data_IF_546151044690
#
_entry.id   IF_546151044690
#
_cell.length_a   1.000
_cell.length_b   1.000
_cell.length_c   1.000
_cell.angle_alpha   90.00
_cell.angle_beta   90.00
_cell.angle_gamma   90.00
#
_symmetry.space_group_name_H-M   'P 1'
#
loop_
_entity.id
_entity.type
_entity.pdbx_description
1 polymer ?
#
# COMPACT_ATOMS: atom_id res chain seq x y z
N UNK A 1 12.40 -9.24 -8.61
CA UNK A 1 11.62 -8.77 -9.98
C UNK A 1 10.38 -7.88 -9.71
N UNK A 2 10.99 -6.54 -10.26
CA UNK A 2 9.64 -5.83 -9.97
C UNK A 2 8.47 -5.67 -11.37
N UNK A 3 7.85 -5.74 -11.37
CA UNK A 3 7.06 -5.15 -13.11
C UNK A 3 6.85 -4.29 -13.03
N UNK A 4 6.78 -4.09 -14.21
CA UNK A 4 6.73 -2.58 -14.98
C UNK A 4 5.06 -2.51 -15.73
N UNK A 5 4.22 -1.50 -14.59
CA UNK A 5 2.75 -1.56 -15.32
C UNK A 5 2.33 -0.26 -15.47
N UNK A 6 1.70 -0.07 -16.41
CA UNK A 6 1.32 1.24 -17.15
C UNK A 6 0.28 2.04 -16.52
N UNK A 7 0.51 2.61 -15.86
CA UNK A 7 -0.05 3.70 -15.37
C UNK A 7 -0.36 5.46 -15.89
N UNK A 8 -1.96 5.89 -15.48
CA UNK A 8 -2.50 6.87 -15.90
C UNK A 8 -1.39 7.92 -15.51
N UNK A 9 -0.78 8.82 -16.31
CA UNK A 9 0.40 9.69 -15.77
C UNK A 9 0.21 10.43 -14.83
N UNK A 10 -1.22 11.51 -15.38
CA UNK A 10 -1.54 12.77 -14.37
C UNK A 10 -2.36 12.19 -13.34
N UNK A 11 -2.57 10.39 -13.14
CA UNK A 11 -3.28 10.27 -11.61
C UNK A 11 -1.88 9.68 -10.75
N UNK A 12 -1.14 9.36 -11.56
CA UNK A 12 0.46 8.92 -10.45
C UNK A 12 1.23 10.72 -10.22
N UNK A 13 0.38 11.50 -10.84
CA UNK A 13 1.16 13.01 -10.67
C UNK A 13 0.40 13.77 -9.49
N UNK A 14 -0.80 13.82 -9.64
CA UNK A 14 -1.67 14.19 -8.77
C UNK A 14 -1.19 14.04 -7.42
N UNK A 15 -1.44 12.38 -7.57
CA UNK A 15 -1.15 11.34 -6.17
C UNK A 15 0.42 11.97 -5.62
N UNK A 16 1.10 12.42 -5.98
CA UNK A 16 2.79 12.73 -5.58
C UNK A 16 2.53 14.12 -4.89
N UNK A 17 1.45 15.48 -5.78
CA UNK A 17 1.01 16.44 -5.24
C UNK A 17 0.46 16.22 -3.88
N UNK A 18 -0.52 15.60 -3.99
CA UNK A 18 -1.02 15.67 -2.58
C UNK A 18 -0.37 15.09 -1.45
N UNK A 19 0.46 14.26 -1.52
CA UNK A 19 0.94 13.35 -0.60
C UNK A 19 2.05 14.46 -0.25
N UNK A 20 3.05 15.11 -0.71
CA UNK A 20 3.82 16.21 -0.65
C UNK A 20 3.24 16.78 0.19
N UNK A 21 1.80 17.83 0.12
CA UNK A 21 1.05 18.21 1.04
C UNK A 21 0.52 17.96 2.30
N UNK A 22 0.94 17.22 2.95
CA UNK A 22 -0.06 16.31 3.87
C UNK A 22 1.58 15.68 4.66
N UNK A 23 0.90 16.79 5.87
CA UNK A 23 2.07 16.50 7.05
C UNK A 23 1.41 15.56 8.27
N UNK A 24 2.33 14.35 8.45
CA UNK A 24 2.00 13.07 8.60
C UNK A 24 3.26 12.88 10.65
N UNK A 25 1.74 12.48 11.38
CA UNK A 25 2.64 12.00 12.46
C UNK A 25 3.79 10.67 12.06
N UNK A 26 4.77 10.75 12.80
CA UNK A 26 6.10 10.07 12.46
C UNK A 26 5.37 8.59 12.44
N UNK A 27 4.37 8.34 13.45
CA UNK A 27 3.71 6.68 13.65
C UNK A 27 2.87 6.31 11.85
N UNK A 28 2.47 7.07 11.55
CA UNK A 28 1.84 7.31 10.60
C UNK A 28 2.80 7.02 9.22
N UNK A 29 3.75 7.81 9.41
CA UNK A 29 4.82 7.94 8.81
C UNK A 29 5.43 6.80 8.35
N UNK A 30 6.03 6.21 9.30
CA UNK A 30 6.45 4.64 9.71
C UNK A 30 5.80 3.52 8.44
N UNK A 31 4.60 3.20 9.25
CA UNK A 31 3.22 2.09 8.86
C UNK A 31 3.27 2.34 6.97
N UNK A 32 3.03 3.73 6.81
CA UNK A 32 2.73 4.11 4.99
C UNK A 32 3.87 3.72 4.29
N UNK A 33 5.20 4.26 4.91
CA UNK A 33 6.80 3.88 4.42
C UNK A 33 7.03 2.10 3.95
N UNK A 34 6.70 1.30 5.24
CA UNK A 34 6.58 -0.02 5.50
C UNK A 34 5.91 -0.65 4.25
N UNK A 35 4.39 -0.28 4.13
CA UNK A 35 3.71 -0.87 2.71
C UNK A 35 3.85 -0.31 1.37
N UNK A 36 4.35 0.90 1.57
CA UNK A 36 4.70 0.86 0.17
C UNK A 36 6.00 0.92 -0.10
N UNK A 37 6.89 0.93 0.38
CA UNK A 37 8.30 0.28 -0.12
C UNK A 37 7.97 -1.10 -0.46
N UNK A 38 7.20 -2.54 0.18
CA UNK A 38 6.59 -3.24 -0.06
C UNK A 38 6.52 -3.74 -1.19
N UNK A 39 5.48 -3.00 -1.64
CA UNK A 39 4.96 -2.57 -2.87
C UNK A 39 5.83 -2.42 -3.76
N UNK A 40 6.46 -0.90 -3.81
CA UNK A 40 7.32 -0.44 -4.72
C UNK A 40 9.06 -1.35 -5.17
N UNK A 41 8.83 -2.53 -4.46
CA UNK A 41 10.31 -3.29 -4.32
C UNK A 41 9.96 -3.80 -5.51
N UNK A 42 7.74 -4.67 -5.81
CA UNK A 42 7.42 -5.73 -6.70
C UNK A 42 6.46 -4.97 -7.89
N UNK A 43 6.61 -3.48 -7.87
CA UNK A 43 6.07 -2.51 -8.90
C UNK A 43 7.27 -1.57 -9.17
N UNK A 44 7.02 -1.42 -10.58
CA UNK A 44 7.91 0.54 -10.77
C UNK A 44 6.48 1.52 -10.88
N UNK A 45 6.60 1.92 -9.49
CA UNK A 45 6.12 3.09 -9.63
C UNK A 45 6.49 3.94 -8.68
N UNK A 46 6.62 5.44 -8.77
CA UNK A 46 7.07 6.35 -7.92
C UNK A 46 6.50 6.09 -6.42
N UNK A 47 7.31 6.41 -5.66
CA UNK A 47 7.51 6.30 -3.72
C UNK A 47 6.22 6.92 -3.67
N UNK A 48 6.01 7.97 -3.98
CA UNK A 48 5.63 9.11 -3.32
C UNK A 48 3.66 8.60 -3.78
N UNK A 49 3.16 8.43 -5.30
CA UNK A 49 2.33 7.97 -5.48
C UNK A 49 2.08 6.57 -4.67
N UNK A 50 2.71 5.66 -4.41
CA UNK A 50 2.54 4.39 -3.80
C UNK A 50 2.32 4.99 -1.89
N UNK A 51 3.30 5.76 -1.85
CA UNK A 51 2.59 6.21 -0.05
C UNK A 51 1.18 7.09 0.03
N UNK A 52 0.92 8.12 -1.47
CA UNK A 52 -0.28 8.51 -1.46
C UNK A 52 -1.52 7.59 -1.30
N UNK A 53 -1.08 6.29 -2.15
CA UNK A 53 -1.78 5.55 -2.44
C UNK A 53 -2.33 4.54 -0.93
N UNK A 54 -1.14 4.37 -0.34
CA UNK A 54 -1.25 3.46 1.30
C UNK A 54 -2.31 4.56 2.24
N UNK A 55 -1.49 5.72 2.51
CA UNK A 55 -2.48 6.76 3.01
C UNK A 55 -3.89 6.73 2.77
N UNK A 56 -3.82 6.74 1.60
CA UNK A 56 -5.79 6.96 1.41
C UNK A 56 -6.28 5.60 1.88
N UNK A 57 -5.45 3.93 1.74
CA UNK A 57 -6.03 2.82 1.89
C UNK A 57 -6.05 3.32 3.77
N UNK A 58 -5.47 3.42 4.49
CA UNK A 58 -5.56 3.72 5.65
C UNK A 58 -6.47 4.91 6.18
N UNK A 59 -6.74 5.85 5.50
CA UNK A 59 -7.91 6.58 5.73
C UNK A 59 -9.31 6.11 5.68
N UNK A 60 -9.33 4.94 4.85
CA UNK A 60 -10.71 4.38 4.55
C UNK A 60 -11.01 3.42 5.73
N UNK A 61 -9.94 2.88 5.54
CA UNK A 61 -9.92 1.97 6.74
C UNK A 61 -10.36 2.82 7.95
N UNK A 62 -9.62 3.73 9.01
CA UNK A 62 -9.94 4.26 10.22
C UNK A 62 -11.34 4.61 9.75
N UNK A 63 -11.61 5.14 8.77
CA UNK A 63 -12.95 5.61 8.94
C UNK A 63 -14.19 4.29 8.55
N UNK A 64 -13.98 3.23 8.08
CA UNK A 64 -14.85 2.18 8.73
C UNK A 64 -14.73 1.58 9.64
N UNK A 65 -13.89 1.11 10.38
CA UNK A 65 -13.39 0.89 11.31
C UNK A 65 -13.57 1.45 12.89
N UNK A 66 -13.68 2.40 12.70
CA UNK A 66 -13.66 3.86 13.89
C UNK A 66 -11.91 3.38 14.69
N UNK A 67 -11.31 2.98 14.07
CA UNK A 67 -9.38 2.57 14.46
C UNK A 67 -8.72 3.99 14.37
N UNK A 68 -7.92 3.81 14.83
CA UNK A 68 -6.68 4.67 14.85
C UNK A 68 -5.59 3.96 14.26
N UNK A 69 -4.56 4.36 13.59
CA UNK A 69 -3.76 4.19 12.51
C UNK A 69 -2.57 3.40 13.93
N UNK A 70 -2.45 3.84 14.92
CA UNK A 70 -1.40 3.98 16.13
C UNK A 70 -2.19 2.51 16.50
N UNK A 71 -3.31 2.12 16.81
CA UNK A 71 -4.03 0.60 17.11
C UNK A 71 -3.43 -0.32 16.40
N UNK A 72 -3.13 0.05 15.66
CA UNK A 72 -2.72 -1.24 14.19
C UNK A 72 -1.18 -1.98 15.39
N UNK A 73 -0.40 -1.20 15.35
CA UNK A 73 0.58 -1.62 16.28
C UNK A 73 0.43 -1.77 17.64
N UNK A 74 -0.92 -2.11 18.40
CA UNK A 74 -0.65 -2.92 19.61
C UNK A 74 -1.87 -4.18 19.67
N UNK A 75 -2.35 -4.04 18.25
CA UNK A 75 -3.32 -5.24 17.46
C UNK A 75 -2.43 -6.81 17.81
N UNK A 76 -3.32 -7.76 18.45
CA UNK A 76 -2.58 -9.24 18.32
C UNK A 76 -2.27 -9.45 17.24
N UNK A 77 -1.42 -10.76 16.64
CA UNK A 77 -0.75 -11.14 15.47
C UNK A 77 -1.83 -11.11 14.45
N UNK A 78 -2.84 -12.02 14.46
CA UNK A 78 -3.63 -12.46 13.57
C UNK A 78 -5.07 -11.12 13.47
N UNK A 79 -4.87 -10.35 14.25
CA UNK A 79 -5.85 -9.20 13.96
C UNK A 79 -4.65 -8.19 12.79
N UNK A 80 -3.50 -8.08 13.30
CA UNK A 80 -3.04 -7.49 13.16
C UNK A 80 -2.56 -7.68 11.48
N UNK A 81 -2.49 -9.01 11.26
CA UNK A 81 -2.28 -9.47 9.74
C UNK A 81 -3.10 -9.13 9.02
N UNK A 82 -4.83 -9.61 9.72
CA UNK A 82 -5.62 -9.08 8.62
C UNK A 82 -6.12 -8.10 8.53
N UNK A 83 -5.83 -6.53 9.03
CA UNK A 83 -5.64 -5.67 8.74
C UNK A 83 -4.91 -5.35 8.24
N UNK A 84 -3.70 -5.62 7.87
CA UNK A 84 -2.37 -5.10 7.12
C UNK A 84 -3.02 -5.50 5.80
N UNK A 85 -3.68 -7.25 5.32
CA UNK A 85 -4.07 -7.50 4.02
C UNK A 85 -5.22 -6.57 3.45
N UNK A 86 -6.21 -6.41 4.46
CA UNK A 86 -7.22 -5.05 4.47
C UNK A 86 -6.71 -3.93 3.18
N UNK A 87 -5.64 -3.34 4.41
CA UNK A 87 -5.08 -2.19 3.57
C UNK A 87 -4.64 -2.46 2.40
N UNK A 88 -3.25 -3.54 2.48
CA UNK A 88 -3.03 -4.23 0.63
C UNK A 88 -4.06 -3.85 -0.36
N UNK A 89 -5.40 -4.39 0.20
CA UNK A 89 -6.28 -4.74 -0.82
C UNK A 89 -7.20 -3.66 -0.91
N UNK A 90 -7.06 -2.93 -0.09
CA UNK A 90 -7.90 -1.08 -0.65
C UNK A 90 -7.25 -0.32 -1.79
N UNK A 91 -5.63 -0.25 -0.86
CA UNK A 91 -4.65 0.29 -2.17
C UNK A 91 -4.31 -0.63 -3.22
N UNK A 92 -4.69 -1.73 -2.93
CA UNK A 92 -4.46 -2.67 -5.00
C UNK A 92 -5.73 -1.94 -5.68
N UNK A 93 -6.91 -1.92 -4.91
CA UNK A 93 -8.06 -1.75 -5.56
C UNK A 93 -8.01 -0.02 -6.45
N UNK A 94 -7.51 0.96 -5.76
CA UNK A 94 -7.30 2.29 -5.64
C UNK A 94 -6.27 2.15 -7.09
N UNK A 95 -5.05 1.20 -7.19
CA UNK A 95 -4.48 1.25 -8.37
C UNK A 95 -5.08 0.64 -9.27
N UNK A 96 -5.48 -0.08 -9.35
CA UNK A 96 -6.19 -1.18 -10.69
C UNK A 96 -7.42 0.07 -11.65
N UNK A 97 -7.97 1.03 -10.40
CA UNK A 97 -8.60 2.59 -11.14
C UNK A 97 -7.82 3.50 -11.78
N UNK A 98 -6.38 3.42 -11.82
CA UNK A 98 -5.70 4.17 -12.67
C UNK A 98 -4.78 3.40 -13.62
N UNK A 99 -4.74 2.30 -14.17
CA UNK A 99 -3.88 1.63 -14.78
C UNK A 99 -4.96 1.87 -16.18
N UNK A 100 -3.83 1.85 -16.83
CA UNK A 100 -3.67 2.33 -18.66
C UNK A 100 -3.67 0.81 -19.46
N UNK A 101 -3.82 1.09 -20.49
CA UNK A 101 -3.84 0.14 -21.59
C UNK A 101 -2.59 -0.35 -21.51
N UNK A 102 -2.48 -1.80 -22.44
CA UNK A 102 -3.62 -2.57 -21.65
C UNK A 102 -3.99 -3.56 -20.03
N UNK A 103 -5.39 -2.74 -19.87
CA UNK A 103 -5.33 -2.86 -18.62
C UNK A 103 -5.23 -4.21 -17.58
N UNK A 104 -6.30 -5.54 -18.58
CA UNK A 104 -6.63 -6.19 -18.41
C UNK A 104 -5.09 -7.43 -17.41
N UNK A 105 -3.96 -7.38 -18.22
CA UNK A 105 -2.70 -8.13 -18.19
C UNK A 105 -2.15 -7.36 -16.72
N UNK A 106 -2.08 -5.61 -17.06
CA UNK A 106 -1.62 -5.12 -15.87
C UNK A 106 -2.14 -5.38 -14.62
N UNK A 107 -3.76 -5.30 -14.60
CA UNK A 107 -4.40 -5.85 -12.60
C UNK A 107 -3.91 -7.44 -12.83
N UNK A 108 -3.84 -8.34 -13.63
CA UNK A 108 -3.10 -9.52 -13.61
C UNK A 108 -2.15 -9.40 -12.61
N UNK A 109 -0.80 -8.78 -12.89
CA UNK A 109 0.44 -8.63 -12.61
C UNK A 109 0.63 -7.62 -11.46
N UNK A 110 -0.38 -6.47 -11.00
CA UNK A 110 -0.38 -5.80 -9.84
C UNK A 110 -1.06 -6.96 -8.94
N UNK A 111 -2.25 -7.78 -9.42
CA UNK A 111 -2.40 -9.01 -8.36
C UNK A 111 -1.44 -9.82 -7.24
N UNK A 112 -0.56 -10.48 -8.46
CA UNK A 112 0.75 -10.97 -8.68
C UNK A 112 1.95 -10.23 -7.55
N UNK A 113 1.72 -8.55 -7.36
CA UNK A 113 2.92 -8.16 -6.82
C UNK A 113 2.12 -8.10 -5.47
N UNK A 114 1.08 -7.32 -5.22
CA UNK A 114 0.86 -7.47 -4.16
C UNK A 114 0.45 -8.48 -3.28
N UNK A 115 0.21 -9.89 -3.67
CA UNK A 115 0.22 -11.03 -3.02
C UNK A 115 1.76 -11.33 -2.68
N UNK A 116 2.77 -11.00 -3.84
CA UNK A 116 4.60 -10.86 -3.21
C UNK A 116 4.83 -10.23 -2.11
N UNK A 117 4.14 -8.83 -2.26
CA UNK A 117 4.59 -7.93 -0.97
C UNK A 117 4.22 -8.59 0.22
N UNK A 118 3.21 -8.59 -0.19
CA UNK A 118 1.93 -9.37 1.37
C UNK A 118 3.38 -10.69 2.27
N UNK A 119 3.72 -11.74 0.87
CA UNK A 119 4.28 -12.90 1.27
C UNK A 119 6.05 -12.12 2.23
N UNK A 120 6.23 -11.36 1.51
CA UNK A 120 7.15 -10.24 2.30
C UNK A 120 7.21 -9.97 3.56
N UNK A 121 5.50 -9.35 3.64
CA UNK A 121 5.29 -8.50 5.18
C UNK A 121 5.65 -9.64 5.87
N UNK A 122 4.92 -11.04 5.54
CA UNK A 122 4.68 -11.83 6.33
C UNK A 122 5.86 -12.90 7.22
N UNK A 123 6.88 -12.55 6.25
CA UNK A 123 8.43 -12.97 6.58
C UNK A 123 9.31 -12.35 7.76
N UNK A 124 9.13 -10.81 7.02
CA UNK A 124 9.60 -9.71 8.45
C UNK A 124 8.79 -9.95 9.54
N UNK A 125 7.65 -10.20 9.68
CA UNK A 125 7.15 -10.34 10.96
C UNK A 125 7.78 -11.54 11.55
N UNK A 126 7.60 -12.73 10.84
CA UNK A 126 8.27 -13.91 11.19
C UNK A 126 9.72 -13.99 11.94
N UNK A 127 10.40 -12.82 10.99
CA UNK A 127 11.92 -12.85 11.71
C UNK A 127 11.50 -12.14 12.60
N UNK A 128 10.93 -11.04 13.03
CA UNK A 128 11.06 -9.83 14.47
C UNK A 128 10.87 -10.62 15.48
N UNK A 129 9.79 -11.59 15.46
CA UNK A 129 9.53 -12.86 16.61
C UNK A 129 10.63 -13.89 17.04
N UNK A 130 11.87 -13.68 16.86
CA UNK A 130 12.18 -14.76 16.78
C UNK A 130 13.57 -14.01 17.42
#
# INVERSE_FOLDING_TARGET
MTYALNFIKEEISSRQIDYAKVNFKPEHQKIIKTISNLICDQIEIPELAMRCTTWYALSDWKKMTNKTISEIADMEITEKLATIKEIFNMGKVRLKQILSYPKEQSEVLLDIAFERAFKYYLQHLHRAQR
#
